data_IF_622612238462
#
_entry.id   IF_622612238462
#
_cell.length_a   1.000
_cell.length_b   1.000
_cell.length_c   1.000
_cell.angle_alpha   90.00
_cell.angle_beta   90.00
_cell.angle_gamma   90.00
#
_symmetry.space_group_name_H-M   'P 1'
#
loop_
_entity.id
_entity.type
_entity.pdbx_description
1 polymer ?
#
# COMPACT_ATOMS: atom_id res chain seq x y z
N UNK A 1 -11.04 -10.91 9.16
CA UNK A 1 -11.79 -9.61 9.21
C UNK A 1 -11.27 -8.84 10.65
N UNK A 2 -10.48 -7.54 10.44
CA UNK A 2 -10.00 -6.68 12.15
C UNK A 2 -11.28 -6.44 12.71
N UNK A 3 -11.42 -6.95 13.66
CA UNK A 3 -12.47 -6.43 14.71
C UNK A 3 -11.41 -5.72 16.28
N UNK A 4 -12.29 -4.54 16.52
CA UNK A 4 -11.98 -3.99 17.55
C UNK A 4 -12.41 -4.34 18.59
N UNK A 5 -11.95 -3.96 19.65
CA UNK A 5 -12.19 -4.77 20.80
C UNK A 5 -13.64 -4.12 21.62
N UNK A 6 -14.08 -3.27 20.88
CA UNK A 6 -15.44 -2.90 21.39
C UNK A 6 -16.62 -3.78 20.04
N UNK A 7 -16.12 -4.56 19.55
CA UNK A 7 -16.48 -5.22 18.56
C UNK A 7 -17.13 -4.26 17.39
N UNK A 8 -16.35 -3.05 17.17
CA UNK A 8 -16.88 -2.39 15.45
C UNK A 8 -15.61 -3.06 14.44
N UNK A 9 -16.15 -2.92 13.54
CA UNK A 9 -15.69 -3.34 12.41
C UNK A 9 -15.39 -2.14 11.38
N UNK A 10 -14.05 -1.57 11.54
CA UNK A 10 -13.50 0.29 10.98
C UNK A 10 -13.47 0.69 9.80
N UNK A 11 -13.63 -1.15 9.28
CA UNK A 11 -13.60 -0.39 7.35
C UNK A 11 -14.92 -0.64 6.90
N UNK A 12 -16.30 -0.46 7.72
CA UNK A 12 -17.22 -0.15 7.32
C UNK A 12 -18.01 0.73 8.06
N UNK A 13 -18.93 1.53 7.37
CA UNK A 13 -19.68 2.16 8.41
C UNK A 13 -21.17 2.57 8.08
N UNK A 14 -22.22 2.23 8.79
CA UNK A 14 -23.32 2.39 8.90
C UNK A 14 -23.36 4.32 8.11
N UNK A 15 -24.21 4.38 6.77
CA UNK A 15 -24.36 5.52 6.47
C UNK A 15 -25.66 5.51 5.76
N UNK A 16 -26.44 6.71 6.13
CA UNK A 16 -27.61 7.11 6.11
C UNK A 16 -27.60 8.61 5.36
N UNK A 17 -27.67 8.33 3.90
CA UNK A 17 -27.68 9.77 2.97
C UNK A 17 -29.10 9.77 2.42
N UNK A 18 -30.04 9.00 2.49
CA UNK A 18 -31.10 9.06 2.36
C UNK A 18 -32.43 9.04 3.39
N UNK A 19 -33.43 9.90 4.12
CA UNK A 19 -33.89 9.43 5.33
C UNK A 19 -34.70 7.91 5.28
N UNK A 20 -34.51 7.67 6.54
CA UNK A 20 -34.99 5.91 6.27
C UNK A 20 -34.05 5.14 5.56
N UNK A 21 -33.40 5.50 4.77
CA UNK A 21 -32.41 4.23 4.16
C UNK A 21 -31.05 4.19 4.66
N UNK A 22 -30.64 3.15 5.54
CA UNK A 22 -29.70 2.12 6.17
C UNK A 22 -29.23 1.85 5.08
N UNK A 23 -27.42 2.27 5.12
CA UNK A 23 -26.76 1.68 3.73
C UNK A 23 -25.30 1.36 4.46
N UNK A 24 -24.61 0.46 3.82
CA UNK A 24 -23.44 0.11 3.80
C UNK A 24 -22.32 0.81 3.37
N UNK A 25 -21.72 1.86 4.45
CA UNK A 25 -20.88 2.55 3.54
C UNK A 25 -19.27 1.71 3.18
N UNK A 26 -19.01 1.37 2.44
CA UNK A 26 -17.86 0.31 1.40
C UNK A 26 -16.83 1.63 1.17
N UNK A 27 -15.79 1.04 0.45
CA UNK A 27 -14.86 1.73 -0.03
C UNK A 27 -14.34 2.84 0.00
N UNK A 28 -14.65 3.02 1.75
CA UNK A 28 -13.94 4.64 2.21
C UNK A 28 -12.29 4.56 2.45
N UNK A 29 -11.73 5.49 2.46
CA UNK A 29 -10.84 5.94 2.86
C UNK A 29 -9.78 4.98 4.17
N UNK A 30 -11.22 4.94 4.76
CA UNK A 30 -11.06 3.91 6.38
C UNK A 30 -10.77 2.49 6.13
N UNK A 31 -10.90 2.02 4.75
CA UNK A 31 -10.63 0.35 4.52
C UNK A 31 -9.36 -0.07 4.53
N UNK A 32 -8.77 1.56 3.77
CA UNK A 32 -7.27 1.19 3.81
C UNK A 32 -6.06 2.14 4.82
N UNK A 33 -6.91 2.89 5.50
CA UNK A 33 -6.26 3.62 5.91
C UNK A 33 -6.88 3.68 8.01
N UNK A 34 -7.04 2.56 8.01
CA UNK A 34 -7.56 2.23 9.81
C UNK A 34 -6.70 1.16 10.26
N UNK A 35 -6.41 0.97 11.28
CA UNK A 35 -5.80 -0.25 11.74
C UNK A 35 -6.36 -0.93 13.25
N UNK A 36 -6.39 -2.00 12.91
CA UNK A 36 -7.28 -2.58 14.62
C UNK A 36 -5.43 -3.62 15.19
N UNK A 37 -5.07 -2.42 16.17
CA UNK A 37 -3.71 -2.67 17.21
C UNK A 37 -4.17 -4.40 17.98
N UNK A 38 -2.96 -4.99 18.23
CA UNK A 38 -2.96 -6.10 18.59
C UNK A 38 -4.04 -6.30 20.04
N UNK A 39 -3.79 -4.98 20.66
CA UNK A 39 -4.79 -4.71 21.91
C UNK A 39 -6.38 -4.39 21.84
N UNK A 40 -6.65 -4.85 20.50
CA UNK A 40 -7.73 -4.17 19.67
C UNK A 40 -8.08 -2.85 19.91
N UNK A 41 -7.30 -1.79 20.27
CA UNK A 41 -7.43 -0.59 19.58
C UNK A 41 -7.41 0.07 18.13
N UNK A 42 -8.16 1.09 17.65
CA UNK A 42 -8.23 1.63 16.21
C UNK A 42 -7.47 2.99 16.71
N UNK A 43 -6.14 2.48 15.38
CA UNK A 43 -5.77 3.59 15.01
C UNK A 43 -5.88 4.28 13.09
N UNK A 44 -6.86 5.31 13.46
CA UNK A 44 -7.61 5.95 12.38
C UNK A 44 -5.98 6.71 11.47
N UNK A 45 -6.04 6.21 10.37
CA UNK A 45 -4.89 6.85 9.69
C UNK A 45 -3.16 5.90 9.65
N UNK A 46 -3.74 4.51 10.15
CA UNK A 46 -3.00 3.56 10.24
C UNK A 46 -2.93 3.02 8.73
N UNK A 47 -1.47 2.53 8.64
CA UNK A 47 -1.57 1.20 7.60
C UNK A 47 -2.79 -0.30 8.31
N UNK A 48 -3.68 0.04 7.34
CA UNK A 48 -4.61 -1.07 7.60
C UNK A 48 -4.39 -2.55 7.53
N UNK A 49 -4.97 -3.61 8.58
CA UNK A 49 -4.54 -5.03 8.70
C UNK A 49 -6.08 -5.54 7.78
N UNK A 50 -7.06 -4.53 7.14
CA UNK A 50 -8.35 -5.66 6.48
C UNK A 50 -7.74 -5.83 4.91
N UNK A 51 -8.21 -7.23 4.87
CA UNK A 51 -7.71 -7.82 3.71
C UNK A 51 -8.47 -7.16 2.39
N UNK A 52 -8.09 -5.84 2.03
CA UNK A 52 -8.73 -5.55 0.85
C UNK A 52 -8.47 -6.10 -0.49
N UNK A 53 -8.12 -6.97 -0.97
CA UNK A 53 -7.89 -7.69 -2.15
C UNK A 53 -8.67 -9.16 -1.82
N UNK A 54 -8.88 -9.58 -1.05
CA UNK A 54 -9.30 -11.09 -0.79
C UNK A 54 -10.90 -10.72 -0.61
N UNK A 55 -11.29 -9.11 -0.36
CA UNK A 55 -12.72 -9.03 -0.15
C UNK A 55 -12.81 -8.66 -1.25
N UNK A 56 -12.22 -7.82 -2.36
CA UNK A 56 -12.30 -8.05 -3.87
C UNK A 56 -12.60 -9.17 -4.66
N UNK A 57 -11.66 -10.43 -3.96
CA UNK A 57 -11.76 -12.04 -4.46
C UNK A 57 -13.10 -12.39 -4.67
N UNK A 58 -14.04 -12.57 -3.21
CA UNK A 58 -15.22 -12.40 -2.61
C UNK A 58 -16.22 -11.98 -3.47
N UNK A 59 -15.77 -10.75 -4.01
CA UNK A 59 -16.57 -9.95 -4.85
C UNK A 59 -16.31 -10.24 -6.32
N UNK A 60 -15.60 -10.65 -6.78
CA UNK A 60 -16.02 -11.32 -8.39
C UNK A 60 -16.33 -12.60 -7.89
N UNK A 61 -15.70 -13.28 -7.00
CA UNK A 61 -17.05 -14.51 -7.26
C UNK A 61 -18.37 -14.62 -7.08
N UNK A 62 -18.74 -13.82 -6.15
CA UNK A 62 -19.83 -13.32 -6.04
C UNK A 62 -20.54 -12.75 -7.26
N UNK A 63 -20.16 -12.28 -8.09
CA UNK A 63 -20.52 -11.23 -8.88
C UNK A 63 -20.97 -12.72 -10.22
N UNK A 64 -19.69 -13.26 -10.58
CA UNK A 64 -19.36 -14.31 -11.36
C UNK A 64 -20.57 -15.69 -10.90
N UNK A 65 -21.07 -15.65 -9.80
CA UNK A 65 -21.97 -16.87 -9.30
C UNK A 65 -23.56 -16.07 -9.33
N UNK A 66 -23.61 -14.78 -9.29
CA UNK A 66 -24.88 -14.03 -9.77
C UNK A 66 -25.20 -13.78 -11.19
N UNK A 67 -24.64 -14.26 -11.97
CA UNK A 67 -24.20 -14.21 -12.92
C UNK A 67 -25.03 -15.68 -13.53
N UNK A 68 -26.29 -15.55 -14.79
CA UNK A 68 -26.72 -17.02 -15.10
C UNK A 68 -25.93 -17.78 -15.74
N UNK A 69 -25.86 -18.92 -16.18
CA UNK A 69 -24.53 -20.00 -16.38
C UNK A 69 -24.37 -19.52 -17.48
N UNK A 70 -25.23 -19.34 -18.60
CA UNK A 70 -25.09 -19.06 -20.21
C UNK A 70 -24.43 -17.50 -20.21
N UNK A 71 -24.16 -16.44 -19.14
CA UNK A 71 -23.33 -15.42 -18.65
C UNK A 71 -22.11 -14.79 -17.98
N UNK A 72 -22.09 -16.21 -17.43
CA UNK A 72 -20.30 -16.53 -17.06
C UNK A 72 -19.02 -16.12 -17.20
N UNK A 73 -18.87 -16.72 -19.18
CA UNK A 73 -17.98 -16.20 -19.79
C UNK A 73 -17.91 -14.77 -19.89
N UNK A 74 -18.90 -13.87 -19.99
CA UNK A 74 -18.92 -12.31 -19.82
C UNK A 74 -18.57 -11.71 -18.66
N UNK A 75 -18.96 -12.43 -17.40
CA UNK A 75 -18.55 -12.47 -16.17
C UNK A 75 -16.73 -11.86 -16.17
N UNK A 76 -16.13 -13.17 -16.89
CA UNK A 76 -14.36 -12.88 -17.47
C UNK A 76 -14.40 -11.89 -17.78
N UNK A 77 -14.86 -11.70 -19.12
CA UNK A 77 -14.49 -10.55 -19.76
C UNK A 77 -14.51 -9.27 -18.81
N UNK A 78 -15.97 -8.60 -18.10
CA UNK A 78 -15.78 -7.64 -17.70
C UNK A 78 -14.88 -7.75 -16.43
N UNK A 79 -14.36 -8.87 -15.84
CA UNK A 79 -13.54 -8.46 -14.46
C UNK A 79 -11.95 -8.32 -15.20
N UNK A 80 -12.05 -9.21 -16.21
CA UNK A 80 -10.47 -9.04 -16.54
C UNK A 80 -10.28 -8.08 -17.66
N UNK A 81 -11.26 -7.31 -18.64
CA UNK A 81 -10.91 -6.51 -19.42
C UNK A 81 -11.47 -5.45 -19.17
N UNK A 82 -12.81 -4.88 -18.28
CA UNK A 82 -13.26 -4.13 -18.30
C UNK A 82 -12.94 -3.46 -16.44
N UNK A 83 -12.13 -4.60 -16.33
CA UNK A 83 -12.04 -3.24 -14.53
C UNK A 83 -10.27 -3.72 -13.97
N UNK A 84 -9.78 -5.31 -14.39
CA UNK A 84 -8.40 -5.30 -14.22
C UNK A 84 -7.48 -5.07 -15.29
N UNK A 85 -8.11 -4.76 -16.18
CA UNK A 85 -7.19 -3.94 -17.23
C UNK A 85 -7.06 -2.36 -17.27
N UNK A 86 -7.87 -1.82 -16.69
CA UNK A 86 -8.62 -0.67 -16.46
C UNK A 86 -7.22 -0.08 -15.22
N UNK A 87 -7.28 -1.10 -14.30
CA UNK A 87 -6.50 -0.74 -13.33
C UNK A 87 -5.09 -0.82 -13.32
N UNK A 88 -4.48 -1.86 -14.35
CA UNK A 88 -3.27 -2.33 -14.06
C UNK A 88 -2.73 -2.71 -15.60
N UNK A 89 -3.12 -2.64 -16.51
CA UNK A 89 -2.31 -2.94 -17.63
C UNK A 89 -1.49 -1.14 -18.04
N UNK A 90 -0.76 -1.54 -19.47
CA UNK A 90 0.50 -0.62 -19.06
C UNK A 90 0.58 -1.14 -20.94
N UNK A 91 -0.43 -1.00 -21.85
CA UNK A 91 -0.23 -1.43 -23.12
C UNK A 91 1.28 -1.48 -23.98
N UNK A 92 1.60 0.26 -23.77
CA UNK A 92 2.91 1.22 -23.94
C UNK A 92 3.99 0.03 -23.99
N UNK A 93 4.12 -0.80 -22.55
CA UNK A 93 5.67 -1.63 -22.82
C UNK A 93 5.52 -3.38 -23.28
N UNK A 94 4.44 -3.65 -24.16
CA UNK A 94 4.25 -4.60 -25.35
C UNK A 94 4.38 -6.25 -24.21
N UNK A 95 5.48 -6.77 -24.29
CA UNK A 95 5.34 -7.89 -23.89
C UNK A 95 5.68 -7.97 -22.11
N UNK A 96 6.13 -6.41 -21.98
CA UNK A 96 6.86 -6.55 -20.35
C UNK A 96 5.16 -6.02 -19.72
N UNK A 97 4.05 -5.37 -20.54
CA UNK A 97 3.22 -5.13 -19.70
C UNK A 97 2.49 -6.47 -18.38
N UNK A 98 2.53 -6.26 -17.51
CA UNK A 98 2.25 -7.44 -15.99
C UNK A 98 0.82 -7.87 -16.40
N UNK A 99 -0.25 -7.19 -16.71
CA UNK A 99 -1.41 -7.30 -17.18
C UNK A 99 -1.51 -8.57 -17.86
N UNK A 100 -0.79 -8.59 -18.80
CA UNK A 100 -0.35 -9.67 -19.90
C UNK A 100 -0.15 -11.41 -18.77
N UNK A 101 -0.11 -11.45 -17.69
CA UNK A 101 0.06 -12.85 -16.59
C UNK A 101 -0.70 -12.90 -16.18
N UNK A 102 -2.23 -11.54 -16.02
CA UNK A 102 -3.43 -12.00 -15.70
C UNK A 102 -4.11 -13.33 -15.67
N UNK A 103 -4.68 -14.24 -15.19
CA UNK A 103 -5.35 -15.41 -15.63
C UNK A 103 -6.70 -14.89 -16.14
N UNK A 104 -7.06 -15.89 -16.95
CA UNK A 104 -8.29 -16.24 -18.29
C UNK A 104 -9.46 -16.77 -17.16
N UNK A 105 -9.67 -16.75 -15.87
CA UNK A 105 -10.74 -17.50 -15.34
C UNK A 105 -10.88 -16.40 -13.92
N UNK A 106 -12.63 -16.16 -13.51
CA UNK A 106 -12.77 -15.74 -12.17
C UNK A 106 -12.18 -16.11 -11.20
N UNK A 107 -12.09 -17.30 -11.20
CA UNK A 107 -11.46 -18.15 -10.08
C UNK A 107 -9.89 -18.03 -9.97
N UNK A 108 -9.23 -17.98 -10.76
CA UNK A 108 -7.70 -17.55 -10.85
C UNK A 108 -7.57 -16.27 -11.02
N UNK A 109 -8.52 -15.25 -11.13
CA UNK A 109 -8.17 -14.04 -10.85
C UNK A 109 -8.56 -13.39 -9.33
N UNK A 110 -9.30 -14.02 -8.90
CA UNK A 110 -9.67 -14.47 -7.31
C UNK A 110 -8.62 -14.43 -6.66
N UNK A 111 -7.99 -15.98 -7.15
CA UNK A 111 -6.64 -16.33 -6.13
C UNK A 111 -5.60 -15.42 -6.08
N UNK A 112 -5.42 -15.01 -7.52
CA UNK A 112 -4.25 -13.90 -7.78
C UNK A 112 -4.47 -12.29 -6.31
N UNK A 113 -5.94 -12.14 -6.10
CA UNK A 113 -5.92 -11.33 -5.19
C UNK A 113 -5.98 -11.77 -3.80
N UNK A 114 -6.61 -12.95 -3.62
CA UNK A 114 -6.48 -13.83 -2.31
C UNK A 114 -4.62 -13.74 -1.83
N UNK A 115 -4.14 -13.93 -3.09
CA UNK A 115 -2.48 -13.94 -2.51
C UNK A 115 -2.28 -12.90 -1.91
N UNK A 116 -2.51 -11.69 -2.24
CA UNK A 116 -2.29 -9.88 -1.55
C UNK A 116 -2.67 -10.19 -0.08
N UNK A 117 -1.92 -10.09 1.07
CA UNK A 117 -2.18 -10.13 2.47
C UNK A 117 -2.32 -8.73 2.89
N UNK A 118 -3.11 -8.93 4.15
CA UNK A 118 -3.19 -7.38 4.81
C UNK A 118 -2.69 -6.51 5.07
N UNK A 119 -2.23 -5.28 4.85
CA UNK A 119 -1.47 -4.13 4.80
C UNK A 119 -0.88 -3.68 3.70
N UNK A 120 -1.29 -4.12 2.59
CA UNK A 120 -1.22 -4.17 1.14
C UNK A 120 -2.78 -3.77 0.52
N UNK A 121 -2.51 -3.37 -1.21
CA UNK A 121 -3.01 -3.54 -1.52
C UNK A 121 -3.18 -3.51 -3.50
N UNK A 122 -3.58 -4.11 -3.90
CA UNK A 122 -3.62 -3.89 -5.72
C UNK A 122 -4.10 -2.22 -5.79
N UNK A 123 -3.61 -1.73 -5.47
CA UNK A 123 -3.39 -0.04 -5.79
C UNK A 123 -3.82 -0.12 -7.69
N UNK A 124 -4.75 1.13 -8.16
CA UNK A 124 -4.57 1.26 -9.44
C UNK A 124 -3.44 2.00 -9.66
N UNK A 125 -3.10 1.64 -11.27
CA UNK A 125 -2.21 2.09 -11.94
C UNK A 125 -0.45 0.88 -11.30
N UNK A 126 -0.93 0.77 -10.27
CA UNK A 126 0.10 -0.88 -9.76
C UNK A 126 -0.20 -1.87 -10.46
N UNK A 127 0.35 -3.38 -9.92
CA UNK A 127 -0.69 -4.06 -10.45
C UNK A 127 -0.52 -5.93 -9.20
N UNK A 128 -1.00 -6.22 -9.45
CA UNK A 128 -1.33 -7.09 -8.29
C UNK A 128 -0.15 -8.07 -8.16
N UNK A 129 0.85 -8.57 -8.94
CA UNK A 129 1.78 -9.34 -8.52
C UNK A 129 3.40 -8.34 -8.08
N UNK A 130 2.80 -6.96 -7.57
CA UNK A 130 3.83 -6.64 -6.85
C UNK A 130 2.92 -5.24 -6.23
N UNK A 131 1.85 -5.63 -4.92
CA UNK A 131 0.55 -4.63 -4.60
C UNK A 131 1.79 -3.46 -3.80
N UNK A 132 2.07 -2.46 -3.39
CA UNK A 132 2.41 -1.46 -3.05
C UNK A 132 1.71 -1.71 -1.52
N UNK A 133 2.63 -1.32 -0.13
CA UNK A 133 2.30 -1.34 0.90
C UNK A 133 1.36 0.04 1.45
N UNK A 134 0.17 -0.34 1.92
CA UNK A 134 -0.56 0.65 2.12
C UNK A 134 0.15 1.35 2.83
N UNK A 135 0.33 3.03 2.64
CA UNK A 135 1.31 4.07 3.43
C UNK A 135 0.19 4.50 4.77
N UNK A 136 0.65 4.85 5.74
CA UNK A 136 0.10 5.16 7.07
C UNK A 136 -0.01 6.52 6.49
N UNK A 137 -1.38 7.92 7.25
CA UNK A 137 -1.21 8.94 7.38
C UNK A 137 -0.88 9.73 8.14
N UNK A 138 -0.12 9.38 9.08
CA UNK A 138 0.29 10.15 10.17
C UNK A 138 1.44 10.94 9.71
N UNK A 139 1.31 12.20 10.10
CA UNK A 139 2.68 13.01 10.21
C UNK A 139 2.75 13.65 8.75
N UNK A 140 1.18 13.46 7.73
CA UNK A 140 1.85 13.54 6.39
C UNK A 140 2.26 14.58 5.23
N UNK A 141 2.05 16.11 6.49
CA UNK A 141 2.69 17.14 6.34
C UNK A 141 4.07 17.43 5.99
N UNK A 142 4.50 16.33 6.50
CA UNK A 142 6.60 16.13 6.52
C UNK A 142 7.29 15.29 5.46
N UNK A 143 6.12 14.47 5.10
CA UNK A 143 6.40 13.43 4.06
C UNK A 143 6.29 14.66 2.49
N UNK A 144 7.55 14.03 2.05
CA UNK A 144 7.71 15.28 0.52
C UNK A 144 7.03 14.14 -0.37
N UNK A 145 6.17 12.49 -0.19
CA UNK A 145 6.22 11.88 -1.35
C UNK A 145 4.73 11.17 -0.95
N UNK A 146 3.58 10.99 -1.53
CA UNK A 146 2.92 10.27 -1.09
C UNK A 146 2.69 8.53 -1.43
N UNK A 147 3.21 8.12 -2.14
CA UNK A 147 3.43 7.02 -2.77
C UNK A 147 4.87 6.61 -2.99
N UNK A 148 4.82 5.17 -2.66
CA UNK A 148 6.19 4.62 -2.28
C UNK A 148 7.37 4.78 -4.06
N UNK A 149 6.90 5.10 -5.15
CA UNK A 149 7.49 5.59 -6.12
C UNK A 149 8.11 6.91 -6.31
N UNK A 150 7.39 8.01 -5.49
CA UNK A 150 7.31 9.67 -5.76
C UNK A 150 6.47 10.01 -6.57
N UNK A 151 5.90 9.00 -7.28
CA UNK A 151 5.36 9.94 -8.59
C UNK A 151 4.44 11.07 -7.78
N UNK A 152 4.12 10.76 -6.73
CA UNK A 152 3.20 12.33 -6.19
C UNK A 152 3.69 12.86 -5.28
N UNK A 153 4.18 13.94 -5.41
CA UNK A 153 4.66 15.01 -4.73
C UNK A 153 3.45 15.88 -3.24
N UNK A 154 4.30 16.17 -2.41
CA UNK A 154 3.35 16.49 -1.42
C UNK A 154 4.09 18.24 -1.14
N UNK A 155 3.66 19.23 -1.79
CA UNK A 155 4.37 20.59 -1.40
C UNK A 155 3.95 21.43 -0.63
N UNK A 156 1.87 20.90 -0.91
CA UNK A 156 1.81 22.34 0.26
C UNK A 156 -0.23 21.25 0.25
N UNK A 157 -0.90 21.62 1.14
CA UNK A 157 -2.16 21.45 1.04
C UNK A 157 -2.99 20.95 -0.39
N UNK A 158 -2.78 21.63 -1.30
CA UNK A 158 -3.00 21.74 -2.43
C UNK A 158 -3.27 20.75 -2.98
N UNK A 159 -1.72 20.08 -2.85
CA UNK A 159 -1.21 18.76 -3.85
C UNK A 159 -2.54 17.54 -3.15
N UNK A 160 -2.31 17.60 -1.71
CA UNK A 160 -3.10 16.41 -1.21
C UNK A 160 -4.44 16.60 -1.40
N UNK A 161 -5.01 17.35 -1.79
CA UNK A 161 -6.56 18.02 -2.65
C UNK A 161 -6.73 17.35 -3.69
N UNK A 162 -5.19 17.60 -4.84
CA UNK A 162 -4.84 17.38 -6.05
C UNK A 162 -5.54 15.49 -6.02
N UNK A 163 -4.23 15.13 -5.17
CA UNK A 163 -4.03 13.64 -4.96
C UNK A 163 -5.15 12.68 -4.83
N UNK A 164 -6.12 13.43 -3.92
CA UNK A 164 -7.22 12.87 -3.15
C UNK A 164 -8.53 12.73 -4.29
N UNK A 165 -8.82 14.21 -5.15
CA UNK A 165 -9.64 13.95 -6.23
C UNK A 165 -8.94 13.67 -7.56
N UNK A 166 -7.94 12.85 -7.74
CA UNK A 166 -7.31 12.05 -9.16
C UNK A 166 -7.64 10.30 -8.61
N UNK A 167 -7.56 10.60 -6.86
CA UNK A 167 -7.19 8.97 -6.76
C UNK A 167 -8.75 8.59 -6.57
N UNK A 168 -10.15 9.17 -6.49
CA UNK A 168 -11.36 9.09 -5.89
C UNK A 168 -11.90 8.96 -7.44
N UNK A 169 -11.41 8.95 -8.55
CA UNK A 169 -12.65 8.86 -9.68
C UNK A 169 -11.83 9.61 -11.03
N UNK A 170 -11.01 10.79 -10.78
CA UNK A 170 -10.78 11.07 -12.22
C UNK A 170 -9.38 10.33 -12.99
N UNK A 171 -9.07 9.43 -12.59
CA UNK A 171 -7.80 8.36 -12.98
C UNK A 171 -8.11 8.04 -14.12
N UNK A 172 -9.72 8.00 -14.16
CA UNK A 172 -10.21 7.12 -15.73
C UNK A 172 -10.09 8.25 -16.40
N UNK A 173 -10.29 9.53 -16.33
CA UNK A 173 -9.96 10.39 -17.41
C UNK A 173 -8.05 10.80 -17.95
N UNK A 174 -7.71 9.75 -17.68
CA UNK A 174 -6.14 10.24 -18.10
C UNK A 174 -6.11 9.47 -19.12
N UNK A 175 -5.34 9.59 -20.02
CA UNK A 175 -5.37 8.91 -21.28
C UNK A 175 -4.57 7.80 -21.35
N UNK A 176 -3.16 7.91 -20.68
CA UNK A 176 -1.93 6.59 -21.00
C UNK A 176 -1.59 6.46 -22.25
N UNK A 177 -1.39 7.19 -23.23
CA UNK A 177 -0.57 6.99 -24.27
C UNK A 177 -1.74 6.11 -24.93
N UNK A 178 -2.87 6.99 -25.14
CA UNK A 178 -4.27 6.36 -26.10
C UNK A 178 -4.90 5.01 -25.42
N UNK A 179 -4.24 5.03 -24.56
CA UNK A 179 -5.33 3.79 -23.87
C UNK A 179 -7.13 4.19 -23.37
N UNK A 180 -7.01 5.45 -23.01
CA UNK A 180 -7.75 6.03 -22.36
C UNK A 180 -8.13 7.23 -23.07
N UNK A 181 -8.45 7.53 -24.55
CA UNK A 181 -8.66 8.50 -25.44
C UNK A 181 -9.33 9.74 -25.46
N UNK A 182 -9.44 10.84 -24.55
CA UNK A 182 -10.58 11.69 -23.73
C UNK A 182 -11.49 11.44 -24.78
N UNK A 183 -11.45 11.75 -25.96
CA UNK A 183 -12.43 11.47 -27.04
C UNK A 183 -13.70 10.42 -26.40
N UNK A 184 -12.88 9.51 -25.70
CA UNK A 184 -13.81 8.07 -25.51
C UNK A 184 -14.44 7.99 -24.50
N UNK A 185 -14.20 8.99 -23.92
CA UNK A 185 -14.48 9.19 -22.07
C UNK A 185 -15.62 9.65 -22.12
N UNK A 186 -16.53 9.21 -21.35
CA UNK A 186 -18.04 10.06 -20.80
C UNK A 186 -17.56 11.16 -20.60
N UNK A 187 -18.98 12.12 -20.42
CA UNK A 187 -18.58 13.53 -20.09
C UNK A 187 -18.45 13.09 -18.17
N UNK A 188 -17.51 14.23 -18.03
CA UNK A 188 -16.97 14.78 -16.43
C UNK A 188 -17.47 14.15 -15.49
N UNK A 189 -18.78 14.62 -15.89
CA UNK A 189 -20.31 15.18 -14.74
C UNK A 189 -20.73 13.65 -15.10
N UNK A 190 -20.90 13.06 -15.61
CA UNK A 190 -21.29 11.74 -15.70
C UNK A 190 -20.49 10.35 -14.80
N UNK A 191 -19.43 10.43 -14.60
CA UNK A 191 -18.23 9.48 -14.17
C UNK A 191 -18.38 9.76 -12.98
N UNK A 192 -18.16 10.51 -12.14
CA UNK A 192 -18.30 10.58 -10.75
C UNK A 192 -18.34 12.28 -10.37
N UNK A 193 -19.20 12.11 -9.09
CA UNK A 193 -19.32 13.35 -8.95
C UNK A 193 -17.60 14.31 -7.98
N UNK A 194 -17.75 15.72 -9.14
CA UNK A 194 -16.65 16.03 -8.82
C UNK A 194 -17.14 16.27 -7.13
N UNK A 195 -15.80 15.99 -6.52
CA UNK A 195 -15.48 16.62 -4.84
C UNK A 195 -15.50 18.51 -4.83
N UNK A 196 -16.37 19.46 -4.16
CA UNK A 196 -15.87 20.56 -3.81
C UNK A 196 -14.83 21.07 -3.91
N UNK A 197 -13.68 21.98 -3.50
CA UNK A 197 -12.71 22.44 -2.95
C UNK A 197 -12.99 22.58 -1.34
N UNK A 198 -14.12 23.12 -0.88
CA UNK A 198 -13.99 23.18 0.42
C UNK A 198 -14.29 21.33 0.91
N UNK A 199 -14.62 20.04 -0.03
CA UNK A 199 -14.92 19.27 0.75
C UNK A 199 -13.12 18.63 0.76
N UNK A 200 -12.71 19.03 -0.18
CA UNK A 200 -11.11 18.04 -0.63
C UNK A 200 -10.19 19.30 0.39
N UNK A 201 -10.41 20.31 0.86
CA UNK A 201 -10.02 21.32 1.72
C UNK A 201 -10.28 20.66 3.20
N UNK A 202 -11.40 20.26 3.10
CA UNK A 202 -11.83 19.80 4.80
C UNK A 202 -11.21 18.31 4.83
N UNK A 203 -11.14 17.79 3.82
CA UNK A 203 -10.45 16.05 3.72
C UNK A 203 -8.84 16.37 4.15
N UNK A 204 -8.34 17.10 3.98
CA UNK A 204 -7.10 17.09 3.63
C UNK A 204 -5.98 17.72 5.03
N UNK A 205 -7.62 18.76 6.00
CA UNK A 205 -7.07 19.17 7.04
C UNK A 205 -7.31 18.25 7.98
N UNK A 206 -8.62 17.01 7.68
CA UNK A 206 -8.38 16.09 8.72
C UNK A 206 -7.72 15.12 8.54
N UNK A 207 -6.80 14.33 7.35
CA UNK A 207 -5.25 13.66 7.20
C UNK A 207 -4.67 14.49 7.89
N UNK A 208 -4.13 15.88 7.46
CA UNK A 208 -3.55 16.42 8.55
C UNK A 208 -3.23 16.59 9.91
N UNK A 209 -4.74 16.20 10.48
CA UNK A 209 -5.01 15.85 11.92
C UNK A 209 -4.28 14.95 12.47
N UNK A 210 -4.26 13.96 11.43
CA UNK A 210 -4.73 12.39 11.98
C UNK A 210 -3.08 12.19 13.15
N UNK A 211 -3.49 11.44 14.34
CA UNK A 211 -2.29 11.40 14.86
C UNK A 211 -2.01 9.50 14.90
N UNK A 212 -0.80 9.10 15.24
CA UNK A 212 -0.23 7.45 15.50
C UNK A 212 -0.79 7.40 17.06
N UNK A 213 -1.27 6.17 16.95
CA UNK A 213 -1.35 5.48 18.45
C UNK A 213 -0.07 5.84 19.42
N UNK A 214 -0.40 6.00 21.08
CA UNK A 214 0.75 6.13 21.91
C UNK A 214 1.53 4.80 21.67
N UNK A 215 2.60 5.25 21.15
CA UNK A 215 4.01 4.23 21.43
C UNK A 215 4.13 3.35 22.88
N UNK A 216 3.92 2.22 22.69
CA UNK A 216 4.19 1.00 23.99
C UNK A 216 5.66 0.80 24.51
N UNK A 217 6.64 1.28 23.39
CA UNK A 217 8.14 1.08 23.77
C UNK A 217 8.93 2.18 23.92
N UNK A 218 9.34 2.26 25.25
CA UNK A 218 10.16 3.43 25.95
C UNK A 218 11.76 3.13 25.50
N UNK A 219 12.38 4.34 25.72
CA UNK A 219 13.54 4.00 25.82
C UNK A 219 14.37 3.16 27.07
N UNK A 220 14.79 2.67 26.61
CA UNK A 220 15.75 1.66 27.36
C UNK A 220 17.34 1.58 27.27
N UNK A 221 17.90 0.90 27.98
CA UNK A 221 19.69 0.61 27.59
C UNK A 221 19.71 -0.08 26.54
N UNK A 222 18.93 -1.13 26.19
CA UNK A 222 18.94 -1.27 24.68
C UNK A 222 18.87 -1.10 23.62
N UNK A 223 17.65 0.33 23.71
CA UNK A 223 17.61 0.87 22.82
C UNK A 223 18.43 1.87 22.34
N UNK A 224 18.79 2.62 23.90
CA UNK A 224 20.51 3.59 23.12
C UNK A 224 21.72 2.71 22.78
N UNK A 225 21.23 0.94 23.12
CA UNK A 225 22.58 0.45 22.18
C UNK A 225 22.35 1.01 21.24
N UNK A 226 20.76 0.72 20.47
CA UNK A 226 20.24 -0.13 19.40
C UNK A 226 20.56 1.81 18.13
N UNK A 227 20.17 2.76 18.82
CA UNK A 227 20.78 3.73 18.37
C UNK A 227 22.43 4.11 17.89
N UNK A 228 23.11 4.20 19.04
CA UNK A 228 24.33 3.95 18.19
C UNK A 228 24.60 2.95 17.56
N UNK A 229 24.41 2.04 17.37
CA UNK A 229 24.66 0.52 16.16
C UNK A 229 23.72 1.53 15.04
N UNK A 230 22.76 1.96 14.99
CA UNK A 230 21.99 2.55 13.88
C UNK A 230 22.49 3.52 12.84
N UNK A 231 23.28 4.62 13.73
CA UNK A 231 24.53 5.40 13.73
C UNK A 231 25.74 4.89 12.79
N UNK A 232 26.37 3.67 13.57
CA UNK A 232 27.74 3.34 12.83
C UNK A 232 26.87 2.56 11.78
N UNK A 233 26.29 1.48 11.68
CA UNK A 233 25.75 1.07 10.32
C UNK A 233 25.27 1.85 9.19
N UNK A 234 25.43 3.16 9.25
CA UNK A 234 25.42 4.27 8.24
C UNK A 234 23.56 4.61 7.80
N UNK A 235 22.61 3.52 9.01
CA UNK A 235 21.01 3.97 8.85
C UNK A 235 20.59 5.18 8.56
N UNK A 236 21.73 6.10 9.30
CA UNK A 236 21.29 8.00 9.24
C UNK A 236 21.49 8.85 8.14
N UNK A 237 22.06 7.79 7.12
CA UNK A 237 22.53 8.55 6.01
C UNK A 237 21.32 8.67 4.64
N UNK A 238 20.22 7.68 4.93
CA UNK A 238 18.89 8.03 4.32
C UNK A 238 17.81 7.58 5.35
N UNK A 239 18.10 7.38 6.63
CA UNK A 239 17.22 7.47 7.45
C UNK A 239 17.53 8.90 8.98
N UNK A 240 18.38 10.24 8.36
CA UNK A 240 17.86 11.41 9.64
C UNK A 240 17.05 11.49 10.52
N UNK A 241 16.96 11.50 11.90
CA UNK A 241 16.09 12.50 12.40
C UNK A 241 16.08 13.73 12.18
N UNK A 242 15.00 14.27 12.62
CA UNK A 242 13.86 13.42 13.44
C UNK A 242 13.06 12.76 12.63
N UNK A 243 12.63 12.96 11.36
CA UNK A 243 11.37 12.84 10.27
C UNK A 243 12.03 10.96 10.11
N UNK A 244 13.13 10.68 10.16
CA UNK A 244 14.09 9.12 10.30
C UNK A 244 13.62 8.99 8.48
N UNK A 245 13.99 10.09 7.48
CA UNK A 245 13.73 10.08 5.94
C UNK A 245 14.77 11.35 5.95
N UNK A 246 15.12 11.16 5.10
CA UNK A 246 15.67 12.36 3.96
C UNK A 246 15.00 12.79 3.03
N UNK A 247 13.69 12.07 3.42
CA UNK A 247 12.94 12.61 1.69
C UNK A 247 13.45 12.49 0.60
N UNK A 248 13.90 11.87 0.42
CA UNK A 248 14.84 11.81 -1.04
C UNK A 248 14.22 10.26 -1.88
N UNK A 249 14.64 10.48 -2.64
CA UNK A 249 14.08 9.21 -4.02
C UNK A 249 15.86 8.56 -3.96
N UNK A 250 16.20 7.27 -3.96
CA UNK A 250 16.54 6.49 -4.24
C UNK A 250 16.61 5.45 -5.72
N UNK A 251 17.53 5.27 -6.52
CA UNK A 251 17.06 4.40 -7.95
C UNK A 251 16.67 2.97 -7.38
N UNK A 252 15.75 2.44 -7.62
CA UNK A 252 15.56 1.18 -7.25
C UNK A 252 16.53 0.28 -7.34
N UNK A 253 17.34 0.08 -9.05
CA UNK A 253 18.77 -0.65 -9.03
C UNK A 253 19.71 -0.19 -8.00
N UNK A 254 19.67 0.52 -7.43
CA UNK A 254 20.78 1.03 -6.60
C UNK A 254 20.74 0.43 -5.28
N UNK A 255 18.78 0.25 -4.87
CA UNK A 255 18.42 -0.21 -3.54
C UNK A 255 18.91 -1.40 -3.56
N UNK A 256 18.78 -1.99 -4.77
CA UNK A 256 18.34 -3.38 -5.46
C UNK A 256 17.30 -3.77 -4.76
N UNK A 257 15.58 -3.81 -4.29
CA UNK A 257 14.85 -3.82 -4.15
C UNK A 257 13.78 -4.40 -5.38
N UNK A 258 12.63 -5.03 -5.39
CA UNK A 258 11.53 -5.72 -6.27
C UNK A 258 11.38 -4.46 -7.06
N UNK A 259 11.68 -4.32 -8.28
CA UNK A 259 11.73 -3.44 -9.33
C UNK A 259 10.49 -3.14 -9.92
N UNK A 260 9.52 -4.10 -9.73
CA UNK A 260 8.19 -4.29 -10.60
C UNK A 260 7.28 -3.29 -10.66
N UNK A 261 7.03 -2.72 -9.35
CA UNK A 261 6.36 -1.40 -8.97
C UNK A 261 6.74 -0.28 -9.58
N UNK A 262 8.12 -0.01 -9.84
CA UNK A 262 9.20 1.50 -10.40
C UNK A 262 8.90 0.95 -11.99
N UNK A 263 9.15 0.05 -12.40
CA UNK A 263 9.65 -0.50 -14.00
C UNK A 263 8.59 -0.70 -14.92
N UNK A 264 7.33 -1.36 -14.36
CA UNK A 264 6.93 -1.84 -14.99
C UNK A 264 5.28 -1.40 -14.78
N UNK A 265 4.83 -0.14 -14.38
CA UNK A 265 3.73 0.19 -14.18
C UNK A 265 3.44 1.73 -14.12
N UNK A 266 2.13 1.72 -13.96
CA UNK A 266 2.00 3.50 -14.29
C UNK A 266 2.43 4.69 -13.29
N UNK A 267 2.45 3.43 -12.65
CA UNK A 267 2.97 4.27 -11.14
C UNK A 267 4.55 4.23 -11.05
N UNK A 268 5.27 4.00 -11.75
CA UNK A 268 6.61 3.48 -12.42
C UNK A 268 7.67 5.09 -12.53
N UNK A 269 8.48 5.04 -11.26
CA UNK A 269 9.29 6.24 -11.80
C UNK A 269 10.75 5.78 -11.92
N UNK A 270 11.40 4.35 -11.59
CA UNK A 270 12.22 3.86 -11.44
C UNK A 270 13.11 4.58 -10.08
N UNK A 271 12.54 4.68 -9.19
CA UNK A 271 12.42 5.36 -8.53
C UNK A 271 12.03 4.88 -6.52
N UNK A 272 12.45 4.77 -5.67
CA UNK A 272 11.77 4.18 -4.05
C UNK A 272 12.03 5.46 -3.47
N UNK A 273 11.30 6.18 -3.30
CA UNK A 273 11.09 7.05 -1.84
C UNK A 273 12.04 6.76 -0.35
N UNK A 274 12.94 7.15 0.47
CA UNK A 274 13.20 6.70 1.27
C UNK A 274 11.77 6.78 2.32
N UNK A 275 11.22 5.30 3.03
CA UNK A 275 10.67 5.90 3.90
C UNK A 275 10.59 6.50 4.87
N UNK A 276 10.43 7.09 5.61
CA UNK A 276 9.96 7.80 7.37
C UNK A 276 9.92 6.06 7.79
N UNK A 277 10.72 6.41 9.07
CA UNK A 277 11.07 5.07 10.13
C UNK A 277 10.03 5.24 11.52
N UNK A 278 9.85 6.60 11.55
CA UNK A 278 8.49 6.78 12.42
C UNK A 278 7.41 5.63 12.51
N UNK A 279 7.04 5.69 13.82
CA UNK A 279 5.70 4.62 13.94
C UNK A 279 5.83 3.07 13.31
N UNK A 280 7.20 2.76 12.82
CA UNK A 280 7.49 1.16 12.82
C UNK A 280 7.03 -0.07 12.83
N UNK A 281 7.73 0.60 14.19
CA UNK A 281 6.35 -0.26 15.47
C UNK A 281 4.83 -0.69 15.07
N UNK A 282 4.49 -0.01 15.19
CA UNK A 282 2.75 0.01 14.68
C UNK A 282 1.95 -0.11 13.07
N UNK A 283 3.09 -0.72 11.95
CA UNK A 283 2.95 -1.50 10.91
C UNK A 283 3.72 -2.45 10.55
N UNK A 284 3.47 -3.05 9.34
CA UNK A 284 3.98 -4.06 9.02
C UNK A 284 2.90 -4.79 8.25
N UNK A 285 2.78 -5.36 6.86
CA UNK A 285 4.26 -6.07 6.36
C UNK A 285 5.65 -4.62 6.31
N UNK A 286 6.90 -4.97 6.31
CA UNK A 286 7.74 -3.80 5.22
C UNK A 286 8.51 -4.14 3.93
N UNK A 287 8.92 -2.98 3.61
CA UNK A 287 9.51 -3.16 2.51
C UNK A 287 8.42 -2.53 1.45
N UNK A 288 8.55 -2.10 0.03
CA UNK A 288 7.36 -1.69 -0.91
C UNK A 288 6.15 -2.60 -1.16
N UNK A 289 6.23 -3.77 -1.62
CA UNK A 289 5.75 -4.43 -1.25
C UNK A 289 5.44 -5.92 -0.63
N UNK A 290 5.72 -5.49 0.98
CA UNK A 290 5.55 -6.24 2.25
C UNK A 290 6.20 -7.62 2.33
N UNK A 291 7.51 -7.31 1.57
CA UNK A 291 8.01 -9.09 1.78
C UNK A 291 8.16 -9.96 3.09
N UNK A 292 8.33 -8.73 3.72
CA UNK A 292 8.46 -9.05 5.48
C UNK A 292 7.89 -9.06 6.10
N UNK A 293 7.01 -9.54 7.19
CA UNK A 293 6.60 -9.32 8.31
C UNK A 293 7.09 -8.08 9.79
N UNK A 294 8.09 -8.57 9.57
CA UNK A 294 8.45 -8.42 11.31
C UNK A 294 10.05 -7.68 10.82
N UNK A 295 10.46 -6.32 11.63
CA UNK A 295 11.86 -5.82 11.55
C UNK A 295 12.95 -6.62 11.44
N UNK A 296 12.92 -7.83 12.09
CA UNK A 296 13.73 -9.18 12.48
C UNK A 296 13.82 -9.85 11.42
N UNK A 297 12.62 -10.32 10.30
CA UNK A 297 13.36 -11.04 9.48
C UNK A 297 13.14 -9.70 8.36
N UNK A 298 13.48 -8.71 8.07
CA UNK A 298 14.30 -7.15 7.43
C UNK A 298 15.63 -7.83 7.43
N UNK A 299 16.29 -7.81 9.12
CA UNK A 299 17.68 -8.01 9.20
C UNK A 299 18.10 -9.41 9.02
N UNK A 300 17.16 -10.66 9.19
CA UNK A 300 17.79 -11.34 8.57
C UNK A 300 18.26 -12.45 7.55
N UNK A 301 19.54 -12.28 6.89
CA UNK A 301 20.31 -12.43 5.69
C UNK A 301 20.01 -13.38 4.90
N UNK A 302 19.08 -14.31 5.53
CA UNK A 302 18.49 -15.86 4.90
C UNK A 302 17.31 -15.22 3.78
N UNK A 303 16.51 -14.21 4.07
CA UNK A 303 16.03 -13.57 3.33
C UNK A 303 16.39 -13.30 1.95
N UNK A 304 17.90 -13.04 2.03
CA UNK A 304 18.35 -13.36 0.29
C UNK A 304 18.41 -14.56 -0.62
N UNK A 305 18.20 -15.73 0.29
CA UNK A 305 18.04 -16.68 -0.88
C UNK A 305 17.29 -17.43 -1.41
N UNK A 306 17.82 -17.73 -2.67
CA UNK A 306 16.02 -18.05 -3.66
C UNK A 306 15.31 -19.05 -3.08
N UNK A 307 15.50 -19.68 -2.32
CA UNK A 307 15.05 -20.70 -1.69
C UNK A 307 14.19 -20.02 -0.23
N UNK A 308 14.20 -18.83 0.32
CA UNK A 308 13.58 -18.17 1.38
C UNK A 308 12.05 -18.57 0.94
N UNK A 309 11.25 -18.41 2.18
CA UNK A 309 9.92 -18.28 2.55
C UNK A 309 9.40 -16.72 2.80
N UNK A 310 9.15 -15.60 1.89
CA UNK A 310 8.66 -14.56 2.91
C UNK A 310 7.67 -14.58 3.33
N UNK A 311 7.94 -13.94 4.79
CA UNK A 311 7.51 -13.96 5.97
C UNK A 311 5.67 -12.98 5.64
N UNK A 312 6.27 -12.33 4.61
CA UNK A 312 5.10 -11.61 4.09
C UNK A 312 4.61 -11.84 2.70
N UNK A 313 4.30 -10.94 2.03
CA UNK A 313 3.78 -11.28 0.98
C UNK A 313 4.82 -12.16 -0.09
N UNK A 314 4.37 -13.16 -0.79
CA UNK A 314 5.09 -14.34 -1.54
C UNK A 314 5.07 -13.82 -3.01
N UNK A 315 4.44 -13.51 -3.34
CA UNK A 315 3.75 -13.31 -4.96
C UNK A 315 2.80 -14.85 -5.33
N UNK A 316 2.01 -14.52 -6.37
CA UNK A 316 0.65 -15.14 -6.91
C UNK A 316 1.45 -16.35 -7.32
N UNK A 317 1.36 -17.90 -7.33
CA UNK A 317 2.12 -18.88 -7.77
C UNK A 317 3.24 -19.24 -7.02
N UNK A 318 3.59 -18.48 -5.58
CA UNK A 318 4.85 -18.61 -5.70
C UNK A 318 5.09 -19.56 -4.37
N UNK A 319 6.29 -20.12 -3.91
CA UNK A 319 6.36 -20.97 -3.05
C UNK A 319 7.68 -20.47 -2.38
N UNK A 320 8.36 -20.07 -2.85
CA UNK A 320 9.90 -19.52 -2.49
C UNK A 320 10.17 -17.99 -3.50
N UNK A 321 10.97 -17.17 -2.59
CA UNK A 321 11.19 -15.85 -3.19
C UNK A 321 12.28 -15.17 -2.44
N UNK A 322 13.55 -14.95 -2.93
CA UNK A 322 14.43 -13.88 -2.25
C UNK A 322 13.76 -12.41 -2.03
N UNK A 323 14.12 -12.01 -1.23
CA UNK A 323 13.70 -10.54 -0.70
C UNK A 323 14.82 -9.82 -0.83
N UNK A 324 15.57 -9.62 -2.45
CA UNK A 324 16.89 -8.84 -2.54
C UNK A 324 17.12 -7.15 -1.90
N UNK A 325 18.39 -6.80 -2.31
CA UNK A 325 18.25 -5.31 -1.81
C UNK A 325 18.17 -5.42 -0.21
N UNK A 326 18.41 -3.73 -0.14
CA UNK A 326 19.01 -3.02 0.93
C UNK A 326 19.36 -3.99 2.27
N UNK A 327 21.01 -4.18 1.52
CA UNK A 327 21.85 -4.40 2.57
C UNK A 327 22.33 -4.43 4.05
N UNK A 328 22.01 -3.19 4.19
CA UNK A 328 22.27 -2.05 5.22
C UNK A 328 21.67 -3.26 7.04
N UNK A 329 22.66 -3.42 7.52
CA UNK A 329 21.99 -4.14 8.94
C UNK A 329 22.18 -5.86 8.92
N UNK A 330 22.18 -6.24 7.90
CA UNK A 330 22.51 -7.86 7.32
C UNK A 330 23.46 -8.41 8.15
N UNK A 331 24.68 -7.60 8.13
CA UNK A 331 26.07 -8.26 8.73
C UNK A 331 26.02 -7.98 9.83
N UNK A 332 25.68 -7.61 10.74
CA UNK A 332 25.20 -7.21 12.53
C UNK A 332 25.41 -8.53 12.92
N UNK A 333 26.23 -8.52 14.48
CA UNK A 333 25.83 -9.86 15.10
C UNK A 333 24.22 -9.88 15.80
N UNK A 334 23.98 -10.46 16.34
CA UNK A 334 22.67 -10.81 16.97
C UNK A 334 22.03 -9.80 17.97
N UNK A 335 23.30 -9.70 18.74
CA UNK A 335 23.09 -8.25 19.55
C UNK A 335 22.98 -7.05 19.07
N UNK A 336 23.49 -6.59 17.80
CA UNK A 336 23.75 -5.30 17.67
C UNK A 336 22.03 -5.27 16.51
N UNK A 337 21.26 -6.60 16.20
CA UNK A 337 20.24 -6.83 15.31
C UNK A 337 18.96 -6.72 16.67
N UNK A 338 19.25 -7.10 17.49
CA UNK A 338 18.21 -6.71 18.73
C UNK A 338 18.42 -5.82 19.22
N UNK A 339 19.21 -4.96 19.46
CA UNK A 339 19.38 -3.17 19.88
C UNK A 339 19.02 -2.38 18.58
N UNK A 340 19.36 -2.40 17.89
CA UNK A 340 19.03 -2.00 16.33
C UNK A 340 17.65 -2.12 16.16
N UNK A 341 16.92 -3.27 16.86
CA UNK A 341 15.37 -3.47 16.50
C UNK A 341 14.61 -2.74 17.46
N UNK A 342 15.24 -2.60 18.62
CA UNK A 342 14.47 -2.92 19.66
C UNK A 342 14.40 -1.08 19.74
N UNK A 343 15.98 -0.04 19.61
CA UNK A 343 15.80 1.37 18.92
C UNK A 343 14.76 1.93 17.88
N UNK A 344 14.51 0.77 16.70
CA UNK A 344 13.34 1.36 15.49
C UNK A 344 12.36 1.19 16.33
N UNK A 345 11.99 0.56 17.16
CA UNK A 345 10.30 0.29 17.64
C UNK A 345 10.37 1.43 18.72
N UNK A 346 10.87 2.55 19.57
CA UNK A 346 11.16 3.70 20.02
C UNK A 346 11.05 4.71 18.90
N UNK A 347 10.98 4.81 18.35
CA UNK A 347 10.87 5.98 16.95
C UNK A 347 9.83 6.26 16.61
N UNK A 348 9.44 7.65 17.32
CA UNK A 348 7.96 7.90 17.16
C UNK A 348 7.82 9.17 16.35
#
# INVERSE_FOLDING_TARGET
>A
MPVARDGTVPAYAYVVREKGKVELGTFSCAHCHTRVMPDGSVAKGGQSNFPVDPALADAFRQFSESAPPDKRLGAVDIIRNQLERVFYAVPFLGEKDPFRRTPNSVEEIAALHDSVIPGLMSRQRATPFSPPRIPDLFELRDRKFFDATGLDQNREIGDLMRYAAINQGAIQLLDYNGMFPPEKNPPAEKLFPRYTDESLYALALYIYALKPPPNPHQSDALSERGERVFQKAGCAACHPAPLYTNNQLMKAEAIGTDPELTSNTRRGTGYYKVPSLRHAWARGPFEHNGSVATLEDWFDPNRLRDDYVPTGFIGYGRKTRAVKGHAFGLNLGADDKRALVAFLKTID
#
